data_IF_956966841652
#
_entry.id   IF_956966841652
#
_cell.length_a   1.000
_cell.length_b   1.000
_cell.length_c   1.000
_cell.angle_alpha   90.00
_cell.angle_beta   90.00
_cell.angle_gamma   90.00
#
_symmetry.space_group_name_H-M   'P 1'
#
loop_
_entity.id
_entity.type
_entity.pdbx_description
1 polymer ?
#
# COMPACT_ATOMS: atom_id res chain seq x y z
N UNK A 1 5.70 -17.78 16.01
CA UNK A 1 4.71 -17.72 15.33
C UNK A 1 5.73 -18.72 14.11
N UNK A 2 4.86 -20.08 13.76
CA UNK A 2 5.75 -20.92 12.62
C UNK A 2 5.16 -20.14 11.43
N UNK A 3 6.11 -19.82 10.46
CA UNK A 3 6.25 -19.84 9.34
C UNK A 3 5.48 -20.09 8.62
N UNK A 4 4.43 -19.61 7.33
CA UNK A 4 3.67 -20.23 6.35
C UNK A 4 4.34 -21.64 5.83
N UNK A 5 3.98 -22.78 5.59
CA UNK A 5 4.66 -23.74 4.51
C UNK A 5 4.57 -23.21 3.20
N UNK A 6 5.10 -23.96 2.73
CA UNK A 6 4.83 -23.51 0.93
C UNK A 6 3.64 -24.19 0.51
N UNK A 7 3.08 -25.19 1.54
CA UNK A 7 1.79 -25.49 0.90
C UNK A 7 0.10 -24.32 1.70
N UNK A 8 0.65 -23.73 2.59
CA UNK A 8 -0.13 -22.89 2.94
C UNK A 8 -0.18 -21.45 2.18
N UNK A 9 1.16 -21.12 1.71
CA UNK A 9 1.47 -20.35 0.75
C UNK A 9 0.72 -20.64 -0.42
N UNK A 10 0.84 -21.52 -1.43
CA UNK A 10 0.30 -21.86 -2.41
C UNK A 10 -1.29 -22.02 -2.19
N UNK A 11 -2.07 -22.75 -0.80
CA UNK A 11 -3.10 -22.05 -0.84
C UNK A 11 -3.41 -20.73 -0.45
N UNK A 12 -3.27 -19.68 -0.09
CA UNK A 12 -3.50 -18.29 0.05
C UNK A 12 -3.09 -17.77 -1.12
N UNK A 13 -1.82 -17.70 -1.63
CA UNK A 13 -1.67 -17.36 -3.26
C UNK A 13 -3.09 -17.83 -3.91
N UNK A 14 -3.67 -18.94 -4.05
CA UNK A 14 -4.78 -19.30 -5.32
C UNK A 14 -6.20 -19.09 -4.64
N UNK A 15 -6.20 -18.39 -3.16
CA UNK A 15 -7.08 -17.86 -2.65
C UNK A 15 -7.23 -16.36 -2.86
N UNK A 16 -6.44 -15.97 -3.10
CA UNK A 16 -6.01 -14.25 -3.28
C UNK A 16 -5.63 -13.64 -4.85
N UNK A 17 -5.70 -14.88 -5.26
CA UNK A 17 -4.64 -14.70 -7.02
C UNK A 17 -6.25 -13.78 -7.97
N UNK A 18 -7.59 -14.01 -7.37
CA UNK A 18 -8.99 -13.35 -8.05
C UNK A 18 -8.39 -11.92 -7.68
N UNK A 19 -8.12 -11.06 -6.67
CA UNK A 19 -8.44 -10.06 -6.25
C UNK A 19 -7.39 -9.35 -7.29
N UNK A 20 -6.83 -9.90 -8.11
CA UNK A 20 -5.23 -9.12 -9.13
C UNK A 20 -5.83 -9.14 -10.23
N UNK A 21 -6.81 -9.88 -10.35
CA UNK A 21 -7.50 -9.81 -11.68
C UNK A 21 -7.46 -8.69 -12.57
N UNK A 22 -7.85 -8.64 -13.85
CA UNK A 22 -7.72 -7.52 -14.70
C UNK A 22 -9.18 -6.83 -14.72
N UNK A 23 -10.18 -8.28 -14.21
CA UNK A 23 -11.86 -7.27 -13.74
C UNK A 23 -12.09 -7.03 -12.82
N UNK A 24 -10.96 -7.51 -11.39
CA UNK A 24 -10.90 -6.78 -10.15
C UNK A 24 -10.43 -5.72 -10.15
N UNK A 25 -9.40 -5.16 -10.57
CA UNK A 25 -8.37 -4.15 -10.75
C UNK A 25 -9.45 -3.24 -11.47
N UNK A 26 -9.84 -2.89 -12.74
CA UNK A 26 -10.64 -2.67 -13.24
C UNK A 26 -12.07 -1.87 -12.47
N UNK A 27 -12.64 -2.85 -11.44
CA UNK A 27 -13.65 -2.25 -10.47
C UNK A 27 -13.32 -1.25 -9.55
N UNK A 28 -11.63 -1.26 -9.20
CA UNK A 28 -10.65 0.01 -8.37
C UNK A 28 -10.81 1.06 -9.40
N UNK A 29 -10.80 1.32 -10.39
CA UNK A 29 -10.74 2.49 -11.20
C UNK A 29 -10.89 3.68 -10.53
N UNK A 30 -12.40 4.24 -10.42
CA UNK A 30 -13.30 5.11 -9.94
C UNK A 30 -12.65 5.55 -8.22
N UNK A 31 -11.94 4.46 -7.51
CA UNK A 31 -11.39 4.59 -5.92
C UNK A 31 -10.11 5.58 -6.49
N UNK A 32 -9.05 4.52 -7.36
CA UNK A 32 -7.67 5.06 -7.59
C UNK A 32 -7.97 6.65 -8.17
N UNK A 33 -8.64 6.83 -9.23
CA UNK A 33 -9.11 8.28 -9.46
C UNK A 33 -9.71 9.37 -8.42
N UNK A 34 -10.37 9.29 -7.30
CA UNK A 34 -10.44 10.17 -6.63
C UNK A 34 -9.35 10.04 -5.40
N UNK A 35 -8.58 9.14 -4.58
CA UNK A 35 -7.24 9.47 -4.10
C UNK A 35 -6.49 10.37 -5.35
N UNK A 36 -6.30 10.08 -6.71
CA UNK A 36 -5.79 10.81 -7.73
C UNK A 36 -6.02 12.10 -7.86
N UNK A 37 -7.03 12.38 -7.47
CA UNK A 37 -8.08 13.96 -7.93
C UNK A 37 -7.83 14.40 -5.94
N UNK A 38 -7.71 13.90 -5.21
CA UNK A 38 -6.86 14.32 -4.16
C UNK A 38 -6.14 15.26 -4.04
N UNK A 39 -4.75 13.89 -4.26
CA UNK A 39 -3.41 14.19 -4.25
C UNK A 39 -3.05 15.56 -5.26
N UNK A 40 -3.74 15.59 -6.45
CA UNK A 40 -3.37 17.04 -7.46
C UNK A 40 -4.01 17.95 -6.66
N UNK A 41 -5.10 17.83 -6.21
CA UNK A 41 -6.00 19.13 -5.05
C UNK A 41 -4.77 19.56 -4.55
N UNK A 42 -3.96 18.60 -3.36
CA UNK A 42 -3.09 18.96 -2.52
C UNK A 42 -1.82 19.61 -2.83
N UNK A 43 -1.23 19.09 -3.32
CA UNK A 43 -0.26 19.25 -4.61
C UNK A 43 -0.45 20.65 -5.18
N UNK A 44 -1.63 21.08 -5.53
CA UNK A 44 -1.95 22.90 -6.17
C UNK A 44 -1.84 23.38 -5.41
N UNK A 45 -2.62 23.51 -4.49
CA UNK A 45 -2.80 24.30 -3.22
C UNK A 45 -1.17 24.15 -2.54
N UNK A 46 -0.20 23.73 -2.52
CA UNK A 46 0.82 23.86 -1.82
C UNK A 46 1.49 24.85 -3.15
N UNK A 47 1.87 24.41 -4.50
CA UNK A 47 2.24 24.55 -5.36
C UNK A 47 2.03 26.28 -5.29
N UNK A 48 0.57 26.79 -5.02
CA UNK A 48 -0.03 28.04 -5.17
C UNK A 48 0.46 28.99 -3.91
N UNK A 49 0.55 28.11 -2.86
CA UNK A 49 1.52 29.05 -1.97
C UNK A 49 3.03 28.76 -1.57
N UNK A 50 3.46 28.78 -2.84
CA UNK A 50 5.42 28.21 -2.94
C UNK A 50 5.57 27.41 -1.85
N UNK A 51 5.43 26.09 -1.83
CA UNK A 51 5.33 25.49 -0.07
C UNK A 51 6.55 24.38 -0.84
N UNK A 52 7.90 24.05 -0.65
CA UNK A 52 8.61 22.87 -1.23
C UNK A 52 7.76 21.45 -0.31
N UNK A 53 7.62 20.64 -1.15
CA UNK A 53 7.24 19.35 -0.95
C UNK A 53 8.43 18.36 -0.90
N UNK A 54 8.27 16.94 -0.32
CA UNK A 54 8.77 16.02 -0.41
C UNK A 54 8.19 14.89 -1.01
N UNK A 55 8.65 14.64 -2.32
CA UNK A 55 7.58 14.48 -3.00
C UNK A 55 7.50 12.41 -2.57
N UNK A 56 8.71 11.74 -2.13
CA UNK A 56 8.81 10.59 -1.69
C UNK A 56 7.46 10.34 -0.41
N UNK A 57 7.16 11.16 0.61
CA UNK A 57 5.90 11.13 1.21
C UNK A 57 4.49 11.03 1.12
N UNK A 58 4.45 12.35 -0.19
CA UNK A 58 3.02 12.38 -1.03
C UNK A 58 3.19 11.22 -1.59
N UNK A 59 4.46 10.42 -2.38
CA UNK A 59 3.53 9.25 -3.08
C UNK A 59 3.48 7.71 -1.95
N UNK A 60 3.93 8.54 -0.69
CA UNK A 60 3.92 7.06 0.24
C UNK A 60 2.12 7.95 0.87
N UNK A 61 1.75 8.60 1.14
CA UNK A 61 0.20 9.16 1.37
C UNK A 61 -0.65 8.45 0.12
N UNK A 62 -0.60 8.72 -0.66
CA UNK A 62 -1.17 8.31 -2.16
C UNK A 62 -1.74 6.71 -1.82
N UNK A 63 -0.62 6.09 -2.05
CA UNK A 63 -0.60 4.49 -1.94
C UNK A 63 -0.72 3.72 -0.81
N UNK A 64 -0.37 4.02 0.26
CA UNK A 64 -0.88 3.95 1.79
C UNK A 64 -2.70 4.07 1.44
N UNK A 65 -3.01 4.88 1.47
CA UNK A 65 -4.71 5.35 1.56
C UNK A 65 -4.79 4.59 0.85
N UNK A 66 -4.41 4.58 -0.91
CA UNK A 66 -5.21 3.53 -2.13
C UNK A 66 -5.25 2.26 -1.70
N UNK A 67 -4.12 1.62 -1.24
CA UNK A 67 -3.62 -0.09 -0.76
C UNK A 67 -4.66 -0.30 0.33
N UNK A 68 -4.68 0.51 1.53
CA UNK A 68 -5.51 0.51 2.48
C UNK A 68 -6.84 -0.15 1.80
N UNK A 69 -7.58 1.46 1.31
CA UNK A 69 -8.59 0.97 1.02
C UNK A 69 -9.04 -0.08 0.41
N UNK A 70 -8.07 -0.70 -0.97
CA UNK A 70 -8.31 -1.32 -1.80
C UNK A 70 -8.00 -2.76 -0.72
N UNK A 71 -7.31 -2.92 0.24
CA UNK A 71 -7.25 -4.18 1.05
C UNK A 71 -8.98 -3.92 2.15
N UNK A 72 -8.82 -3.25 2.34
CA UNK A 72 -10.02 -3.48 3.69
C UNK A 72 -11.02 -2.25 3.76
N UNK A 73 -11.30 -1.48 2.11
CA UNK A 73 -12.32 -0.59 2.32
C UNK A 73 -11.99 0.37 3.02
N UNK A 74 -11.13 1.06 4.01
CA UNK A 74 -10.84 1.59 4.56
C UNK A 74 -9.37 2.51 4.37
N UNK A 75 -9.56 3.95 3.96
CA UNK A 75 -8.33 4.95 3.95
C UNK A 75 -7.79 5.42 4.89
N UNK A 76 -6.42 5.56 5.10
CA UNK A 76 -5.39 6.11 6.53
C UNK A 76 -6.14 7.15 6.46
N UNK A 77 -6.19 8.35 5.47
CA UNK A 77 -6.48 9.65 5.25
C UNK A 77 -4.95 10.52 5.40
N UNK A 78 -4.08 9.81 5.16
CA UNK A 78 -2.41 10.37 4.73
C UNK A 78 -2.86 11.45 3.89
N UNK A 79 -3.63 11.48 2.50
CA UNK A 79 -3.06 12.78 1.93
C UNK A 79 -4.35 13.52 2.16
N UNK A 80 -5.03 13.72 3.41
CA UNK A 80 -6.07 14.78 4.06
C UNK A 80 -5.44 15.24 5.11
N UNK A 81 -5.18 14.91 5.64
CA UNK A 81 -3.90 14.76 6.93
C UNK A 81 -2.37 15.30 6.87
N UNK A 82 -1.91 15.48 5.47
CA UNK A 82 -0.51 15.71 5.03
C UNK A 82 0.67 15.36 6.08
N UNK A 83 0.22 13.93 7.19
CA UNK A 83 1.07 13.19 7.45
C UNK A 83 0.98 11.67 7.47
N UNK A 84 1.70 10.63 7.95
CA UNK A 84 1.43 9.46 7.99
C UNK A 84 0.40 9.26 9.22
N UNK A 85 -0.55 8.62 8.87
CA UNK A 85 -1.42 7.84 9.61
C UNK A 85 -0.26 7.02 11.37
N UNK A 86 -0.51 7.33 12.34
CA UNK A 86 0.06 6.88 13.59
C UNK A 86 0.93 5.59 13.40
N UNK A 87 -0.12 4.90 12.71
CA UNK A 87 0.05 3.35 12.45
C UNK A 87 1.17 2.90 11.41
N UNK A 88 1.60 3.74 10.53
CA UNK A 88 2.36 3.68 9.56
C UNK A 88 3.65 4.40 10.27
N UNK A 89 3.69 5.60 10.93
CA UNK A 89 4.71 5.46 11.44
C UNK A 89 5.64 4.71 12.58
N UNK A 90 4.57 3.71 13.07
CA UNK A 90 4.89 2.39 13.87
C UNK A 90 5.46 1.21 12.98
N UNK A 91 4.55 1.26 11.48
CA UNK A 91 5.39 0.08 11.14
C UNK A 91 6.78 0.37 10.28
N UNK A 92 7.14 1.41 10.41
CA UNK A 92 8.44 1.96 9.34
C UNK A 92 9.58 1.73 10.70
N UNK A 93 8.98 2.05 12.22
CA UNK A 93 9.46 2.22 13.05
C UNK A 93 10.08 0.52 13.46
N UNK A 94 8.95 -0.20 13.48
CA UNK A 94 9.04 -1.36 13.61
C UNK A 94 9.90 -2.44 12.53
N UNK A 95 10.15 -1.91 11.25
CA UNK A 95 11.10 -2.81 10.82
C UNK A 95 12.45 -2.46 11.38
N UNK A 96 12.84 -1.59 11.77
CA UNK A 96 13.94 -0.85 11.79
C UNK A 96 13.94 -1.67 13.30
N UNK A 97 13.59 -2.20 14.16
CA UNK A 97 12.93 -3.01 15.26
C UNK A 97 13.57 -4.48 15.09
N UNK A 98 12.96 -4.75 14.22
CA UNK A 98 13.06 -6.40 13.46
C UNK A 98 13.83 -6.73 13.17
N UNK A 99 14.75 -5.20 12.38
CA UNK A 99 16.12 -5.85 11.79
C UNK A 99 17.05 -5.87 12.67
N UNK A 100 16.86 -5.29 13.85
CA UNK A 100 17.98 -5.09 15.08
C UNK A 100 17.95 -6.30 15.62
N UNK A 101 16.38 -6.52 16.06
CA UNK A 101 16.47 -7.73 16.96
C UNK A 101 16.68 -8.74 16.45
N UNK A 102 16.87 -9.27 15.20
CA UNK A 102 17.16 -9.68 13.96
C UNK A 102 18.83 -10.42 14.72
N UNK A 103 19.41 -9.33 14.03
CA UNK A 103 21.21 -9.17 14.30
C UNK A 103 21.44 -9.91 16.09
N UNK A 104 20.79 -9.20 16.71
CA UNK A 104 20.97 -9.35 18.39
C UNK A 104 20.39 -10.68 18.52
N UNK A 105 19.70 -11.56 17.84
CA UNK A 105 19.42 -12.91 18.02
C UNK A 105 20.63 -13.71 17.90
N UNK A 106 21.42 -13.32 16.89
CA UNK A 106 22.86 -14.13 16.54
C UNK A 106 23.81 -13.87 17.85
N UNK A 107 23.36 -12.68 18.66
CA UNK A 107 24.85 -12.48 19.70
C UNK A 107 23.89 -12.05 20.92
N UNK A 108 23.29 -13.51 21.63
CA UNK A 108 23.13 -13.72 23.15
C UNK A 108 23.44 -12.43 24.11
N UNK A 109 24.91 -12.26 24.14
CA UNK A 109 25.39 -11.26 24.93
C UNK A 109 24.91 -9.59 24.47
N UNK A 110 24.86 -9.54 23.62
CA UNK A 110 24.29 -8.02 23.09
C UNK A 110 22.59 -8.14 23.16
N UNK A 111 22.11 -9.09 23.11
CA UNK A 111 20.65 -9.00 23.48
C UNK A 111 20.56 -8.58 24.70
N UNK A 112 21.19 -9.09 25.60
CA UNK A 112 20.97 -8.89 27.34
C UNK A 112 21.43 -7.50 27.00
N UNK A 113 22.50 -6.42 26.61
CA UNK A 113 22.69 -5.41 26.72
C UNK A 113 21.55 -3.96 26.25
N UNK A 114 21.16 -4.90 25.29
CA UNK A 114 20.09 -3.63 24.55
C UNK A 114 18.81 -3.77 24.82
N UNK A 115 18.53 -5.08 25.66
CA UNK A 115 17.13 -5.03 26.63
C UNK A 115 17.60 -3.64 27.94
N UNK A 116 18.57 -3.61 28.64
CA UNK A 116 19.03 -2.63 29.47
C UNK A 116 19.07 -1.07 29.22
N UNK A 117 18.81 -0.89 27.76
CA UNK A 117 19.17 0.43 27.01
C UNK A 117 17.74 0.66 26.62
N UNK A 118 17.38 1.75 26.76
CA UNK A 118 16.26 2.41 26.16
C UNK A 118 15.84 2.25 24.61
N UNK A 119 16.67 1.20 24.09
CA UNK A 119 16.10 0.76 22.54
C UNK A 119 15.48 0.18 22.32
N UNK A 120 14.62 -0.11 23.44
CA UNK A 120 13.51 -1.27 22.81
C UNK A 120 12.60 -0.31 22.72
N UNK A 121 12.12 1.12 22.57
CA UNK A 121 11.27 1.82 22.14
C UNK A 121 10.73 1.37 20.98
N UNK A 122 11.56 1.09 20.04
CA UNK A 122 11.06 0.53 18.28
C UNK A 122 10.44 -1.35 18.36
N UNK A 123 10.69 -2.00 19.60
CA UNK A 123 10.08 -3.07 20.10
C UNK A 123 8.81 -3.01 20.46
N UNK A 124 8.51 -1.93 21.14
CA UNK A 124 6.95 -1.76 22.11
C UNK A 124 6.42 -1.28 20.91
N UNK A 125 6.70 -0.43 19.65
CA UNK A 125 6.23 0.29 18.39
C UNK A 125 5.39 -0.95 17.96
N UNK A 126 6.16 -2.13 17.56
CA UNK A 126 5.67 -3.37 16.90
C UNK A 126 4.21 -4.30 17.75
N UNK A 127 4.03 -3.78 19.05
CA UNK A 127 2.97 -3.91 19.67
C UNK A 127 1.49 -3.29 19.39
N UNK A 128 1.71 -1.99 19.22
CA UNK A 128 0.60 -1.07 19.07
C UNK A 128 0.43 -1.24 17.41
N UNK A 129 1.76 -1.62 16.31
CA UNK A 129 0.87 -1.84 15.00
C UNK A 129 0.69 -2.63 14.83
N UNK A 130 0.64 -3.58 15.40
CA UNK A 130 -0.02 -4.95 15.58
C UNK A 130 -1.12 -5.12 15.99
N UNK A 131 -1.80 -4.32 17.46
CA UNK A 131 -3.23 -4.19 17.31
C UNK A 131 -3.81 -3.42 16.84
N UNK A 132 -3.85 -2.39 15.82
CA UNK A 132 -4.29 -1.18 14.56
C UNK A 132 -4.47 -1.96 13.44
N UNK A 133 -3.68 -3.14 13.51
CA UNK A 133 -3.65 -3.61 11.87
C UNK A 133 -4.58 -4.92 12.32
N UNK A 134 -4.67 -5.61 13.43
CA UNK A 134 -5.56 -6.37 14.28
C UNK A 134 -7.01 -5.61 14.07
N UNK A 135 -7.01 -4.50 14.70
CA UNK A 135 -8.51 -3.91 14.69
C UNK A 135 -8.84 -3.08 13.36
N UNK A 136 -7.72 -2.93 12.44
CA UNK A 136 -8.68 -2.50 11.35
C UNK A 136 -9.13 -3.54 10.28
N UNK A 137 -8.43 -4.65 10.61
CA UNK A 137 -8.93 -5.93 9.71
C UNK A 137 -9.93 -7.14 10.44
N UNK A 138 -10.11 -7.06 11.89
CA UNK A 138 -11.48 -7.26 12.99
C UNK A 138 -12.77 -6.75 12.53
N UNK A 139 -12.68 -4.96 12.43
CA UNK A 139 -13.97 -4.31 12.08
C UNK A 139 -14.27 -5.16 10.71
N UNK A 140 -13.17 -4.92 9.26
CA UNK A 140 -13.39 -5.28 8.35
C UNK A 140 -14.45 -6.59 8.06
N UNK A 141 -13.82 -7.29 9.01
CA UNK A 141 -14.47 -9.19 9.32
C UNK A 141 -16.05 -8.85 9.58
N UNK A 142 -15.83 -7.55 10.31
CA UNK A 142 -17.19 -7.80 10.99
C UNK A 142 -18.62 -7.61 9.83
N UNK A 143 -18.15 -7.33 8.71
CA UNK A 143 -18.91 -7.11 7.51
C UNK A 143 -19.05 -8.41 7.24
N UNK A 144 -18.44 -9.49 6.93
CA UNK A 144 -18.28 -10.68 6.18
C UNK A 144 -17.98 -10.58 4.69
N UNK A 145 -18.37 -11.24 4.10
CA UNK A 145 -18.02 -11.02 2.70
C UNK A 145 -18.69 -10.45 1.83
N UNK A 146 -19.22 -9.37 2.18
CA UNK A 146 -19.77 -8.05 1.54
C UNK A 146 -19.25 -6.98 1.13
N UNK A 147 -19.23 -6.40 -0.04
CA UNK A 147 -19.12 -5.42 -0.99
C UNK A 147 -19.08 -3.66 0.28
N UNK A 148 -18.04 -3.13 0.32
CA UNK A 148 -18.46 -1.98 1.33
C UNK A 148 -18.24 -1.39 0.37
N UNK A 149 -17.82 -0.67 -0.74
CA UNK A 149 -17.56 0.48 -1.51
C UNK A 149 -18.32 -0.09 -2.99
N UNK A 150 -19.26 -0.13 -3.36
CA UNK A 150 -19.61 -1.14 -4.15
C UNK A 150 -18.51 -1.61 -5.39
N UNK A 151 -17.31 -2.06 -5.14
CA UNK A 151 -16.15 -2.64 -5.33
C UNK A 151 -15.51 -3.97 -4.90
N UNK A 152 -15.28 -4.90 -4.97
CA UNK A 152 -15.30 -6.35 -3.90
C UNK A 152 -13.11 -5.79 -3.63
N UNK A 153 -12.81 -5.02 -2.04
CA UNK A 153 -11.50 -5.47 -1.43
C UNK A 153 -10.61 -6.59 -1.22
N UNK A 154 -9.86 -6.74 -1.41
CA UNK A 154 -8.90 -7.96 -1.51
C UNK A 154 -9.58 -8.66 0.24
N UNK A 155 -9.64 -8.63 0.81
CA UNK A 155 -10.76 -8.73 2.34
C UNK A 155 -11.91 -9.51 2.22
N UNK A 156 -12.39 -9.36 1.03
CA UNK A 156 -13.31 -9.60 0.54
C UNK A 156 -13.12 -11.20 -0.32
N UNK A 157 -11.93 -11.02 -0.78
CA UNK A 157 -11.58 -12.21 -1.77
C UNK A 157 -11.27 -13.44 -0.90
N UNK A 158 -9.76 -12.83 0.33
CA UNK A 158 -10.23 -13.53 1.42
C UNK A 158 -11.24 -14.70 2.47
N UNK A 159 -11.96 -13.87 2.25
CA UNK A 159 -13.40 -14.40 3.03
C UNK A 159 -13.82 -15.28 2.12
N UNK A 160 -14.33 -14.98 0.77
CA UNK A 160 -14.69 -16.27 0.22
C UNK A 160 -14.84 -17.73 0.26
N UNK A 161 -16.09 -18.03 0.49
CA UNK A 161 -15.90 -19.12 0.94
C UNK A 161 -15.96 -20.14 -0.29
N UNK A 162 -15.44 -21.84 -0.26
CA UNK A 162 -15.11 -22.37 -1.65
C UNK A 162 -17.04 -22.85 -2.02
N UNK A 163 -16.78 -23.62 -3.26
CA UNK A 163 -17.79 -24.18 -3.83
C UNK A 163 -18.72 -25.29 -2.14
N UNK A 164 -18.10 -26.21 -1.60
CA UNK A 164 -18.35 -26.69 -0.68
C UNK A 164 -18.36 -26.57 0.72
N UNK A 165 -18.68 -24.99 0.77
CA UNK A 165 -18.84 -23.84 1.81
C UNK A 165 -17.87 -23.76 2.67
N UNK A 166 -16.33 -24.20 2.63
CA UNK A 166 -15.51 -24.18 3.52
C UNK A 166 -14.53 -22.98 3.59
N UNK A 167 -14.23 -22.48 4.46
CA UNK A 167 -13.37 -21.21 4.29
C UNK A 167 -11.69 -21.58 4.11
N UNK A 168 -11.18 -20.82 2.97
CA UNK A 168 -9.56 -21.35 2.63
C UNK A 168 -8.64 -20.27 3.52
N UNK A 169 -8.94 -19.79 4.64
CA UNK A 169 -8.16 -19.13 4.78
C UNK A 169 -8.95 -18.69 6.30
N UNK A 170 -8.28 -18.33 7.48
CA UNK A 170 -8.83 -18.52 8.75
C UNK A 170 -8.69 -17.29 9.21
N UNK A 171 -9.66 -16.24 9.97
CA UNK A 171 -9.23 -15.14 10.57
C UNK A 171 -8.28 -14.67 11.13
N UNK A 172 -7.32 -15.82 11.43
CA UNK A 172 -6.04 -15.19 12.06
C UNK A 172 -5.59 -15.22 11.04
N UNK A 173 -5.08 -16.16 10.35
CA UNK A 173 -4.06 -15.72 8.54
C UNK A 173 -4.81 -14.46 8.22
N UNK A 174 -5.87 -13.95 7.81
CA UNK A 174 -6.62 -12.85 7.00
C UNK A 174 -5.95 -12.07 8.05
N UNK A 175 -6.05 -11.89 9.28
CA UNK A 175 -5.76 -10.42 10.14
C UNK A 175 -3.82 -10.35 10.02
N UNK A 176 -3.26 -11.46 9.83
CA UNK A 176 -1.74 -11.43 9.71
C UNK A 176 -1.18 -11.33 8.56
N UNK A 177 -2.25 -11.46 7.50
CA UNK A 177 -1.88 -10.97 5.68
C UNK A 177 -1.99 -9.90 5.69
N UNK A 178 -3.17 -9.21 6.08
CA UNK A 178 -4.22 -7.86 5.91
C UNK A 178 -2.85 -6.70 5.57
N UNK A 179 -1.90 -6.58 6.75
CA UNK A 179 -0.77 -5.12 6.74
C UNK A 179 0.31 -5.96 5.98
N UNK A 180 0.63 -6.99 5.84
CA UNK A 180 1.85 -7.60 5.05
C UNK A 180 1.30 -6.56 3.30
N UNK A 181 0.13 -7.01 3.00
CA UNK A 181 -0.49 -6.60 1.85
C UNK A 181 -0.30 -5.10 1.97
N UNK A 182 -0.60 -4.32 3.22
CA UNK A 182 -1.35 -2.97 3.01
C UNK A 182 0.49 -2.53 2.64
N UNK A 183 1.35 -2.74 3.61
CA UNK A 183 2.62 -2.42 3.48
C UNK A 183 3.43 -3.08 2.33
N UNK A 184 3.47 -4.27 1.68
CA UNK A 184 3.92 -4.33 0.22
C UNK A 184 3.74 -3.38 -0.67
N UNK A 185 2.49 -3.45 -1.04
CA UNK A 185 1.69 -2.61 -2.06
C UNK A 185 2.20 -1.18 -1.88
N UNK A 186 1.83 -0.29 -1.03
CA UNK A 186 2.10 0.96 -0.90
C UNK A 186 3.81 1.49 -0.67
N UNK A 187 4.74 1.02 0.18
CA UNK A 187 6.21 1.28 -0.06
C UNK A 187 6.66 0.71 -1.69
N UNK A 188 6.54 -0.14 -2.10
CA UNK A 188 7.69 -0.72 -2.78
C UNK A 188 6.54 0.34 -4.10
N UNK A 189 5.71 0.27 -4.32
CA UNK A 189 5.16 1.37 -5.40
C UNK A 189 5.26 2.96 -5.22
N UNK A 190 5.14 3.30 -3.92
CA UNK A 190 5.90 4.52 -3.45
C UNK A 190 7.04 5.05 -4.18
N UNK A 191 7.67 4.07 -3.62
CA UNK A 191 10.04 3.90 -4.14
C UNK A 191 10.05 3.80 -5.56
N UNK A 192 8.59 3.27 -6.00
CA UNK A 192 9.12 3.27 -7.89
C UNK A 192 8.92 3.94 -8.49
N UNK A 193 7.55 5.26 -7.65
CA UNK A 193 7.37 6.58 -8.26
C UNK A 193 8.39 7.41 -7.71
N UNK A 194 8.46 7.28 -7.13
CA UNK A 194 9.59 8.33 -6.33
C UNK A 194 10.92 8.22 -7.48
N UNK A 195 10.99 7.16 -7.47
CA UNK A 195 12.61 7.41 -8.58
C UNK A 195 12.40 7.25 -10.05
N UNK A 196 10.64 7.07 -10.68
CA UNK A 196 10.84 7.64 -11.98
C UNK A 196 10.85 9.05 -12.06
N UNK A 197 10.02 9.89 -11.02
CA UNK A 197 10.16 10.98 -10.77
C UNK A 197 11.32 11.91 -10.76
N UNK A 198 12.45 11.12 -9.57
CA UNK A 198 13.71 11.80 -9.75
C UNK A 198 14.28 11.89 -10.79
N UNK A 199 14.47 10.74 -11.84
CA UNK A 199 14.85 10.73 -13.47
C UNK A 199 14.23 11.26 -14.33
N UNK A 200 13.10 11.83 -14.51
CA UNK A 200 12.35 12.44 -15.38
C UNK A 200 12.59 13.68 -14.74
N UNK A 201 12.70 14.39 -13.63
CA UNK A 201 13.05 15.86 -13.46
C UNK A 201 14.79 16.51 -13.63
N UNK A 202 15.38 14.97 -13.34
CA UNK A 202 16.81 15.54 -13.61
C UNK A 202 17.03 15.47 -15.39
N UNK A 203 16.10 14.48 -16.55
CA UNK A 203 16.16 14.71 -17.78
C UNK A 203 15.41 15.64 -18.14
N UNK A 204 15.45 17.28 -18.67
CA UNK A 204 14.66 17.85 -18.77
C UNK A 204 13.69 17.47 -20.48
N UNK A 205 14.56 16.47 -21.53
CA UNK A 205 14.40 16.37 -22.68
C UNK A 205 13.36 15.17 -22.49
N UNK A 206 13.60 13.60 -21.61
CA UNK A 206 12.82 13.08 -21.62
C UNK A 206 11.49 13.40 -20.53
N UNK A 207 11.59 14.34 -19.37
CA UNK A 207 10.29 14.50 -19.02
C UNK A 207 9.36 15.50 -19.99
N UNK A 208 9.98 15.95 -21.05
CA UNK A 208 9.16 16.54 -22.10
C UNK A 208 8.52 15.48 -22.51
N UNK A 209 9.29 14.64 -23.51
CA UNK A 209 8.85 13.75 -23.89
C UNK A 209 7.35 13.08 -23.57
N UNK A 210 7.28 12.80 -22.19
CA UNK A 210 6.41 11.54 -21.38
C UNK A 210 5.25 12.78 -21.27
N UNK A 211 5.77 14.46 -21.13
CA UNK A 211 4.33 15.23 -20.66
C UNK A 211 4.15 15.54 -22.19
N UNK A 212 4.48 15.66 -23.26
CA UNK A 212 3.91 15.70 -24.62
C UNK A 212 2.90 14.49 -24.88
N UNK A 213 3.10 13.03 -24.65
CA UNK A 213 3.06 11.84 -25.21
C UNK A 213 1.37 11.84 -23.94
N UNK A 214 1.42 12.62 -22.72
CA UNK A 214 0.06 12.35 -22.46
C UNK A 214 -0.73 13.84 -22.13
N UNK A 215 0.00 15.05 -22.52
CA UNK A 215 -1.24 16.15 -22.72
C UNK A 215 -1.97 15.85 -24.36
N UNK A 216 -0.92 14.58 -25.25
CA UNK A 216 -1.56 15.09 -26.25
C UNK A 216 -3.01 13.81 -26.88
N UNK A 217 -2.37 12.87 -25.62
CA UNK A 217 -3.76 11.52 -25.90
C UNK A 217 -4.60 11.79 -25.09
N UNK A 218 -4.77 12.67 -24.41
CA UNK A 218 -6.03 12.80 -23.59
C UNK A 218 -6.53 14.65 -23.97
N UNK A 219 -8.02 14.57 -23.94
CA UNK A 219 -8.75 16.25 -23.90
C UNK A 219 -9.34 16.31 -22.44
N UNK A 220 -8.60 15.58 -21.53
CA UNK A 220 -9.65 16.02 -20.34
C UNK A 220 -8.81 14.67 -19.11
N UNK A 221 -9.09 14.70 -18.34
CA UNK A 221 -8.21 14.29 -16.74
C UNK A 221 -9.79 13.30 -16.86
N UNK A 222 -10.64 13.28 -17.05
CA UNK A 222 -11.54 12.06 -16.88
C UNK A 222 -11.53 11.70 -18.46
N UNK A 223 -10.97 11.63 -19.27
CA UNK A 223 -10.90 10.53 -20.08
C UNK A 223 -9.62 9.62 -19.83
N UNK A 224 -8.98 9.77 -18.63
CA UNK A 224 -7.82 8.92 -18.59
C UNK A 224 -8.57 7.80 -17.79
N UNK A 225 -8.01 6.51 -17.98
CA UNK A 225 -8.76 5.22 -17.41
C UNK A 225 -7.46 4.14 -17.27
N UNK A 226 -7.34 3.42 -16.68
CA UNK A 226 -6.62 1.62 -16.60
C UNK A 226 -6.27 1.35 -17.90
N UNK A 227 -7.38 1.30 -18.64
CA UNK A 227 -7.44 0.58 -20.13
C UNK A 227 -6.27 0.99 -20.99
N UNK A 228 -6.81 2.94 -21.30
CA UNK A 228 -6.13 3.68 -21.75
C UNK A 228 -4.85 4.26 -21.57
N UNK A 229 -4.01 3.83 -20.59
CA UNK A 229 -2.96 4.54 -20.15
C UNK A 229 -2.00 3.03 -19.82
N UNK A 230 -2.65 2.39 -20.20
CA UNK A 230 -1.46 0.78 -20.62
C UNK A 230 -1.23 1.10 -22.65
N UNK A 231 -1.40 2.02 -22.75
CA UNK A 231 -1.23 2.53 -24.52
C UNK A 231 -0.06 3.52 -24.34
N UNK A 232 0.18 4.00 -23.30
CA UNK A 232 1.39 5.06 -23.06
C UNK A 232 2.83 4.42 -23.34
N UNK A 233 3.50 4.31 -24.79
CA UNK A 233 4.49 3.45 -24.81
C UNK A 233 5.73 4.09 -24.60
N UNK A 234 5.88 5.44 -24.42
CA UNK A 234 7.02 5.84 -23.71
C UNK A 234 7.04 5.74 -21.79
N UNK A 235 5.77 6.26 -21.21
CA UNK A 235 5.68 6.26 -20.01
C UNK A 235 5.91 4.62 -19.66
N UNK A 236 4.95 3.82 -20.17
CA UNK A 236 5.49 2.67 -19.78
C UNK A 236 6.83 2.36 -19.43
N UNK A 237 8.05 2.79 -20.94
CA UNK A 237 8.59 2.15 -21.00
C UNK A 237 10.08 3.38 -20.32
N UNK A 238 9.61 3.79 -19.36
CA UNK A 238 10.17 4.60 -18.68
C UNK A 238 9.87 4.40 -17.13
N UNK A 239 9.18 2.99 -17.38
CA UNK A 239 8.44 2.57 -15.64
C UNK A 239 9.09 1.48 -15.45
N UNK A 240 9.90 0.45 -17.06
CA UNK A 240 10.15 -0.58 -16.91
C UNK A 240 11.40 -0.86 -17.02
#
# INVERSE_FOLDING_TARGET
>A
MSSATTADHRRMRKQLAPAFSRASLNEQEASLARHISLLVKCLTERADEEIPINVVDWFNFITIDFIGELTVSESFHCLENNDYHPWIHSIFAGIRGVALNRVLGYFEPLRILVKWTKINRDVAADEGVRQFARQLTQNRLSYGDRKINACNDITTFMLKKTSDGRERMSSQEIITTTPVLVISGSETTAAALSGLWFYLLQDAERHQVVCEEIRTRYDSEKSITFQNTAELMYLNACIE
#
